data_IF_454936020292
#
_entry.id   IF_454936020292
#
_cell.length_a   1.000
_cell.length_b   1.000
_cell.length_c   1.000
_cell.angle_alpha   90.00
_cell.angle_beta   90.00
_cell.angle_gamma   90.00
#
_symmetry.space_group_name_H-M   'P 1'
#
loop_
_entity.id
_entity.type
_entity.pdbx_description
1 polymer ?
#
# COMPACT_ATOMS: atom_id res chain seq x y z
N UNK A 1 31.44 -37.67 5.89
CA UNK A 1 31.90 -36.24 5.96
C UNK A 1 30.89 -35.71 6.50
N UNK A 2 31.22 -34.69 7.33
CA UNK A 2 30.85 -33.56 7.92
C UNK A 2 30.02 -32.16 6.79
N UNK A 3 29.23 -31.88 6.66
CA UNK A 3 29.04 -30.81 6.30
C UNK A 3 29.70 -29.37 6.61
N UNK A 4 30.94 -29.17 5.57
CA UNK A 4 31.53 -28.09 5.94
C UNK A 4 30.71 -26.07 5.59
N UNK A 5 29.92 -26.41 4.74
CA UNK A 5 28.73 -25.44 4.64
C UNK A 5 27.53 -25.74 4.37
N UNK A 6 26.56 -24.74 5.21
CA UNK A 6 25.28 -24.63 4.71
C UNK A 6 24.64 -23.52 4.22
N UNK A 7 24.23 -23.88 2.59
CA UNK A 7 23.92 -22.79 1.84
C UNK A 7 22.78 -22.67 2.05
N UNK A 8 21.91 -21.05 2.71
CA UNK A 8 20.49 -21.24 3.10
C UNK A 8 19.93 -20.05 1.89
N UNK A 9 20.29 -19.48 1.41
CA UNK A 9 19.60 -18.65 0.15
C UNK A 9 20.54 -17.48 -0.25
N UNK A 10 20.37 -17.34 -1.79
CA UNK A 10 20.74 -16.08 -2.39
C UNK A 10 20.03 -15.11 -1.65
N UNK A 11 20.57 -13.48 -1.56
CA UNK A 11 19.16 -12.45 -0.87
C UNK A 11 17.72 -12.26 -2.10
N UNK A 12 17.98 -12.26 -3.16
CA UNK A 12 16.98 -12.57 -4.47
C UNK A 12 16.06 -14.04 -4.40
N UNK A 13 16.34 -15.21 -3.84
CA UNK A 13 15.53 -15.88 -3.89
C UNK A 13 14.57 -16.25 -2.68
N UNK A 14 14.06 -16.43 -2.73
CA UNK A 14 12.70 -17.16 -1.18
C UNK A 14 12.50 -18.56 -1.67
N UNK A 15 12.59 -18.99 -0.88
CA UNK A 15 11.92 -21.14 -0.46
C UNK A 15 10.49 -20.89 0.17
N UNK A 16 9.89 -21.34 -0.64
CA UNK A 16 8.61 -21.33 0.14
C UNK A 16 7.81 -23.20 -0.32
N UNK A 17 6.80 -23.12 0.33
CA UNK A 17 6.02 -24.84 0.17
C UNK A 17 5.18 -24.44 -0.72
N UNK A 18 5.00 -25.24 -1.80
CA UNK A 18 3.98 -25.27 -3.03
C UNK A 18 2.88 -25.68 -1.97
N UNK A 19 1.41 -24.70 -2.49
CA UNK A 19 0.28 -24.57 -2.15
C UNK A 19 -0.72 -25.44 -3.14
N UNK A 20 -0.21 -25.57 -4.24
CA UNK A 20 -0.17 -26.22 -5.80
C UNK A 20 0.85 -26.75 -6.73
N UNK A 21 0.27 -26.85 -7.63
CA UNK A 21 1.43 -27.51 -8.73
C UNK A 21 2.18 -26.54 -9.46
N UNK A 22 3.50 -26.45 -9.19
CA UNK A 22 4.06 -25.22 -9.72
C UNK A 22 4.93 -25.84 -11.09
N UNK A 23 5.10 -25.05 -12.21
CA UNK A 23 6.09 -24.90 -12.99
C UNK A 23 6.96 -23.63 -12.98
N UNK A 24 8.16 -24.25 -13.62
CA UNK A 24 9.27 -23.07 -14.12
C UNK A 24 8.81 -22.13 -14.71
N UNK A 25 9.28 -21.12 -14.53
CA UNK A 25 8.74 -19.64 -15.21
C UNK A 25 7.67 -19.15 -14.48
N UNK A 26 6.38 -19.81 -13.69
CA UNK A 26 5.48 -19.12 -13.60
C UNK A 26 5.66 -18.58 -12.07
N UNK A 27 4.75 -17.12 -12.62
CA UNK A 27 4.53 -15.75 -11.35
C UNK A 27 3.23 -16.45 -10.53
N UNK A 28 3.78 -16.32 -9.33
CA UNK A 28 2.94 -16.35 -8.37
C UNK A 28 3.35 -14.98 -7.19
N UNK A 29 2.11 -14.80 -6.64
CA UNK A 29 2.17 -13.74 -5.46
C UNK A 29 2.11 -14.61 -4.81
N UNK A 30 3.37 -14.00 -3.42
CA UNK A 30 3.50 -14.08 -1.97
C UNK A 30 2.50 -13.94 -1.19
N UNK A 31 2.14 -14.32 0.21
CA UNK A 31 1.78 -13.78 1.50
C UNK A 31 1.73 -12.55 1.57
N UNK A 32 2.86 -11.70 1.20
CA UNK A 32 2.96 -10.26 2.05
C UNK A 32 2.63 -9.16 0.31
N UNK A 33 2.28 -9.53 -0.74
CA UNK A 33 1.80 -9.11 -1.78
C UNK A 33 3.19 -8.69 -2.49
N UNK A 34 4.03 -9.31 -2.25
CA UNK A 34 5.17 -9.29 -3.40
C UNK A 34 5.32 -10.83 -4.78
N UNK A 35 5.86 -10.39 -5.83
CA UNK A 35 5.97 -10.97 -6.74
C UNK A 35 7.06 -12.26 -6.28
N UNK A 36 7.32 -13.33 -6.94
CA UNK A 36 7.92 -13.86 -7.00
C UNK A 36 7.67 -15.07 -8.35
N UNK A 37 8.88 -15.45 -9.12
CA UNK A 37 9.26 -16.19 -10.32
C UNK A 37 9.59 -17.33 -9.68
N UNK A 38 8.69 -18.89 -10.36
CA UNK A 38 9.28 -19.67 -9.87
C UNK A 38 10.89 -20.48 -11.16
N UNK A 39 11.41 -20.86 -9.84
CA UNK A 39 13.19 -20.82 -11.04
C UNK A 39 13.06 -22.89 -10.59
N UNK A 40 14.27 -23.02 -11.52
CA UNK A 40 14.97 -24.41 -11.39
C UNK A 40 14.14 -25.68 -11.77
N UNK A 41 13.40 -25.39 -12.24
CA UNK A 41 12.55 -26.78 -12.56
C UNK A 41 13.23 -27.71 -13.23
N UNK A 42 13.81 -28.74 -12.95
CA UNK A 42 14.93 -29.56 -14.21
C UNK A 42 14.40 -30.13 -15.41
N UNK A 43 12.57 -30.41 -15.26
CA UNK A 43 11.78 -30.97 -16.51
C UNK A 43 10.36 -31.45 -15.83
N UNK A 44 9.98 -31.12 -14.49
CA UNK A 44 8.87 -31.46 -14.62
C UNK A 44 8.07 -30.18 -13.58
N UNK A 45 6.45 -30.21 -13.55
CA UNK A 45 5.99 -29.42 -12.51
C UNK A 45 6.28 -30.11 -11.12
N UNK A 46 6.63 -28.73 -9.82
CA UNK A 46 6.75 -29.09 -8.98
C UNK A 46 5.45 -29.70 -8.10
N UNK A 47 5.35 -30.83 -7.45
CA UNK A 47 4.16 -31.27 -7.07
C UNK A 47 3.80 -30.29 -5.19
N UNK A 48 2.33 -30.11 -5.30
CA UNK A 48 1.86 -29.96 -3.92
C UNK A 48 2.75 -30.53 -2.60
N UNK A 49 3.24 -29.58 -1.86
CA UNK A 49 4.03 -29.52 -0.61
C UNK A 49 5.61 -29.73 -0.73
N UNK A 50 6.08 -29.47 -2.06
CA UNK A 50 7.47 -29.69 -1.82
C UNK A 50 8.10 -28.25 -2.10
N UNK A 51 9.54 -28.21 -1.53
CA UNK A 51 9.79 -26.50 -1.50
C UNK A 51 10.02 -26.47 -2.93
N UNK A 52 9.90 -25.27 -3.32
CA UNK A 52 10.46 -23.90 -4.23
C UNK A 52 10.96 -22.87 -4.07
N UNK A 53 12.28 -22.83 -4.79
CA UNK A 53 12.98 -21.54 -4.97
C UNK A 53 11.82 -20.76 -5.90
N UNK A 54 11.99 -19.54 -5.81
CA UNK A 54 11.15 -17.93 -6.56
C UNK A 54 12.06 -16.68 -6.16
N UNK A 55 12.39 -16.45 -7.41
CA UNK A 55 13.27 -15.18 -7.65
C UNK A 55 12.01 -14.31 -7.41
N UNK A 56 12.52 -13.32 -6.55
CA UNK A 56 11.64 -12.03 -5.85
C UNK A 56 12.41 -10.54 -6.64
N UNK A 57 13.46 -10.42 -7.21
CA UNK A 57 14.05 -9.63 -7.91
C UNK A 57 14.75 -9.74 -8.93
N UNK A 58 15.28 -8.48 -9.81
CA UNK A 58 15.87 -8.99 -11.00
C UNK A 58 14.95 -8.40 -12.24
N UNK A 59 15.71 -8.53 -13.26
CA UNK A 59 14.68 -8.38 -14.72
C UNK A 59 14.19 -9.50 -15.06
N UNK A 60 13.05 -9.72 -15.81
CA UNK A 60 12.47 -11.07 -16.76
C UNK A 60 11.53 -10.62 -17.85
N UNK A 61 11.81 -11.23 -18.73
CA UNK A 61 10.90 -11.75 -19.70
C UNK A 61 9.51 -12.36 -19.40
N UNK A 62 8.04 -11.48 -19.73
CA UNK A 62 7.26 -11.83 -18.96
C UNK A 62 5.92 -11.55 -20.14
N UNK A 63 5.45 -12.55 -19.95
CA UNK A 63 4.40 -12.81 -21.36
C UNK A 63 3.35 -11.53 -20.88
N UNK A 64 3.22 -11.03 -22.44
CA UNK A 64 2.03 -10.23 -22.54
C UNK A 64 1.19 -10.16 -23.92
N UNK A 65 -0.26 -9.81 -23.46
CA UNK A 65 -0.50 -9.85 -24.88
C UNK A 65 0.16 -8.51 -25.80
N UNK A 66 0.05 -9.04 -27.13
CA UNK A 66 0.21 -8.09 -28.26
C UNK A 66 0.10 -7.01 -28.69
N UNK A 67 -1.52 -6.93 -28.59
CA UNK A 67 -1.78 -5.22 -28.51
C UNK A 67 -1.16 -4.65 -27.59
N UNK A 68 -0.73 -4.97 -26.40
CA UNK A 68 -0.87 -4.26 -25.07
C UNK A 68 0.54 -3.46 -25.30
N UNK A 69 1.20 -2.45 -24.90
CA UNK A 69 2.05 -1.20 -25.07
C UNK A 69 2.52 -0.77 -23.55
N UNK A 70 3.82 -1.03 -23.59
CA UNK A 70 4.43 -0.24 -22.06
C UNK A 70 5.62 0.33 -22.56
N UNK A 71 5.54 1.82 -21.69
CA UNK A 71 6.90 2.70 -21.82
C UNK A 71 8.29 2.34 -21.30
N UNK A 72 9.18 2.75 -21.37
CA UNK A 72 10.26 2.47 -19.71
C UNK A 72 9.91 3.14 -18.85
N UNK A 73 9.55 2.25 -18.02
CA UNK A 73 8.98 3.14 -16.14
C UNK A 73 7.74 2.96 -15.53
N UNK A 74 6.71 2.58 -16.87
CA UNK A 74 5.45 2.11 -17.02
C UNK A 74 5.44 1.02 -15.71
N UNK A 75 4.36 0.83 -14.92
CA UNK A 75 3.61 -0.17 -13.88
C UNK A 75 3.31 -1.14 -14.37
N UNK A 76 4.02 -2.52 -14.26
CA UNK A 76 2.78 -3.53 -15.19
C UNK A 76 2.47 -4.20 -13.52
N UNK A 77 1.51 -4.99 -14.30
CA UNK A 77 0.17 -5.89 -13.29
C UNK A 77 0.19 -6.82 -14.14
N UNK A 78 -0.11 -8.01 -13.39
CA UNK A 78 -0.28 -9.33 -13.65
C UNK A 78 -1.78 -9.41 -13.57
N UNK A 79 -2.25 -9.93 -15.20
CA UNK A 79 -3.43 -10.43 -15.00
C UNK A 79 -3.45 -12.15 -15.27
N UNK A 80 -4.31 -12.80 -13.83
CA UNK A 80 -4.37 -13.75 -13.71
C UNK A 80 -5.33 -14.73 -14.35
N UNK A 81 -6.13 -13.81 -14.67
CA UNK A 81 -7.51 -14.52 -15.66
C UNK A 81 -6.56 -14.82 -16.99
N UNK A 82 -6.00 -13.77 -17.65
CA UNK A 82 -5.66 -13.54 -18.92
C UNK A 82 -3.88 -14.63 -18.52
N UNK A 83 -3.22 -14.78 -17.37
CA UNK A 83 -1.87 -14.65 -17.55
C UNK A 83 -0.75 -14.30 -18.39
N UNK A 84 -1.20 -12.65 -18.19
CA UNK A 84 -0.54 -12.35 -18.82
C UNK A 84 -0.15 -10.49 -18.30
N UNK A 85 0.83 -10.04 -18.54
CA UNK A 85 1.10 -8.78 -17.98
C UNK A 85 0.20 -7.68 -18.62
N UNK A 86 -0.31 -6.76 -18.16
CA UNK A 86 -0.97 -5.32 -18.13
C UNK A 86 -0.66 -4.02 -17.47
N UNK A 87 -1.15 -3.08 -18.65
CA UNK A 87 -0.53 -2.25 -17.51
C UNK A 87 -1.78 -1.67 -16.86
N UNK A 88 -1.53 -0.38 -15.85
CA UNK A 88 -2.32 -0.05 -14.75
C UNK A 88 -3.63 0.42 -15.01
N UNK A 89 -3.92 0.89 -16.54
CA UNK A 89 -5.09 1.62 -16.83
C UNK A 89 -6.22 0.22 -17.30
N UNK A 90 -5.69 -0.92 -17.35
CA UNK A 90 -6.92 -1.98 -17.36
C UNK A 90 -7.71 -2.08 -16.10
N UNK A 91 -8.96 -2.53 -16.43
CA UNK A 91 -9.45 -2.43 -15.36
C UNK A 91 -9.24 -4.45 -14.19
N UNK A 92 -8.75 -4.20 -12.75
CA UNK A 92 -7.63 -4.96 -12.74
C UNK A 92 -8.82 -5.63 -11.75
N UNK A 93 -9.00 -7.33 -11.84
CA UNK A 93 -9.89 -7.43 -10.82
C UNK A 93 -8.78 -8.12 -9.25
N UNK A 94 -9.05 -6.79 -8.68
CA UNK A 94 -8.41 -6.69 -7.26
C UNK A 94 -8.21 -7.85 -6.42
N UNK A 95 -9.13 -8.81 -6.83
CA UNK A 95 -8.68 -10.12 -5.99
C UNK A 95 -7.76 -11.20 -6.34
N UNK A 96 -7.65 -11.02 -7.79
CA UNK A 96 -6.28 -12.21 -8.10
C UNK A 96 -5.55 -11.16 -9.21
N UNK A 97 -5.37 -10.29 -9.34
CA UNK A 97 -4.33 -9.51 -9.93
C UNK A 97 -3.92 -8.67 -9.30
N UNK A 98 -1.89 -8.76 -9.57
CA UNK A 98 -1.46 -7.99 -8.83
C UNK A 98 -0.07 -7.47 -9.56
N UNK A 99 0.23 -6.52 -8.61
CA UNK A 99 1.62 -5.66 -9.37
C UNK A 99 2.72 -6.37 -9.68
N UNK A 100 3.68 -6.38 -10.61
CA UNK A 100 4.75 -7.30 -10.90
C UNK A 100 5.41 -6.19 -10.52
N UNK A 101 5.83 -5.06 -11.13
CA UNK A 101 7.51 -4.05 -11.27
C UNK A 101 7.12 -3.39 -11.82
N UNK A 102 8.20 -2.60 -12.73
CA UNK A 102 8.03 -1.71 -13.42
C UNK A 102 9.03 -1.79 -15.06
N UNK A 103 8.12 -1.85 -16.13
CA UNK A 103 8.93 -2.10 -16.93
C UNK A 103 10.40 -1.21 -17.38
N UNK A 104 11.24 -2.15 -17.56
CA UNK A 104 12.59 -1.51 -17.88
C UNK A 104 13.18 -1.03 -19.32
N UNK A 105 12.14 -1.18 -20.38
CA UNK A 105 12.25 -0.87 -21.80
C UNK A 105 10.50 -0.77 -22.50
N UNK A 106 10.18 0.16 -23.27
CA UNK A 106 9.36 -0.20 -24.15
C UNK A 106 8.67 -1.13 -24.74
N UNK A 107 7.86 -1.74 -24.58
CA UNK A 107 7.27 -2.85 -25.48
C UNK A 107 6.40 -1.94 -26.52
N UNK A 108 6.73 -2.22 -27.88
CA UNK A 108 5.39 -1.74 -28.87
C UNK A 108 4.47 -2.99 -29.35
N UNK A 109 3.67 -2.55 -30.24
CA UNK A 109 2.29 -3.34 -30.42
C UNK A 109 2.97 -4.42 -31.32
N UNK A 110 2.52 -5.56 -31.50
CA UNK A 110 2.96 -6.95 -31.89
C UNK A 110 4.08 -7.74 -31.50
N UNK A 111 4.98 -7.14 -30.14
CA UNK A 111 5.62 -7.83 -29.21
C UNK A 111 4.67 -8.92 -28.19
N UNK A 112 5.29 -10.25 -27.81
CA UNK A 112 4.44 -11.05 -27.08
C UNK A 112 5.10 -10.82 -25.39
N UNK A 113 6.52 -10.03 -25.23
CA UNK A 113 7.16 -10.23 -23.43
C UNK A 113 6.78 -8.95 -23.42
N UNK A 114 7.35 -8.62 -21.99
CA UNK A 114 7.68 -7.16 -21.55
C UNK A 114 9.24 -7.22 -20.96
N UNK A 115 9.94 -6.42 -20.44
CA UNK A 115 10.99 -6.56 -19.51
C UNK A 115 10.79 -6.01 -18.60
N UNK A 116 10.13 -6.72 -17.19
CA UNK A 116 9.93 -6.42 -16.30
C UNK A 116 11.02 -6.12 -14.70
N UNK A 117 11.13 -5.53 -14.15
CA UNK A 117 12.37 -5.57 -13.06
C UNK A 117 11.27 -5.77 -11.80
N UNK A 118 11.11 -6.92 -11.10
CA UNK A 118 10.29 -7.29 -10.56
C UNK A 118 10.23 -6.56 -8.91
N UNK A 119 9.00 -6.47 -8.65
CA UNK A 119 9.28 -5.42 -7.00
C UNK A 119 9.57 -4.22 -7.28
N UNK A 120 10.35 -4.09 -8.35
CA UNK A 120 10.67 -2.51 -8.55
C UNK A 120 9.55 -1.68 -8.34
N UNK A 121 9.91 -0.46 -7.61
CA UNK A 121 9.01 0.31 -7.00
C UNK A 121 7.80 -0.05 -6.22
N UNK A 122 7.49 -1.40 -5.68
CA UNK A 122 7.07 -1.79 -4.63
C UNK A 122 7.37 -0.84 -3.44
N UNK A 123 6.54 -0.23 -3.02
CA UNK A 123 6.43 0.37 -1.95
C UNK A 123 6.16 0.06 -0.73
N UNK A 124 6.93 -0.75 0.28
CA UNK A 124 6.69 -1.11 1.19
C UNK A 124 5.50 0.05 1.95
N UNK A 125 4.61 -0.82 2.90
CA UNK A 125 3.26 0.53 3.51
C UNK A 125 4.81 1.55 4.67
N UNK A 126 5.48 2.38 4.17
CA UNK A 126 5.52 3.56 5.01
C UNK A 126 4.85 3.71 5.45
N UNK A 127 5.00 4.52 6.80
CA UNK A 127 3.76 5.34 7.32
C UNK A 127 3.73 6.79 6.09
N UNK A 128 2.51 6.67 5.92
CA UNK A 128 2.13 7.97 4.98
C UNK A 128 1.45 9.06 5.77
N UNK A 129 2.62 10.08 5.28
CA UNK A 129 2.94 11.14 6.04
C UNK A 129 2.04 12.30 4.95
N UNK A 130 0.93 12.84 4.92
CA UNK A 130 0.15 13.98 4.44
C UNK A 130 -0.15 15.13 5.52
N UNK A 131 0.49 16.46 5.39
CA UNK A 131 0.40 17.62 5.86
C UNK A 131 -0.81 18.50 5.50
N UNK A 132 -1.36 18.40 6.09
CA UNK A 132 -2.91 19.14 5.90
C UNK A 132 -2.31 20.72 6.43
N UNK A 133 -3.06 21.53 5.53
CA UNK A 133 -3.48 23.13 5.48
C UNK A 133 -4.58 23.50 5.99
N UNK A 134 -4.92 23.61 7.70
CA UNK A 134 -6.01 24.04 8.87
C UNK A 134 -7.09 24.82 8.15
N UNK A 135 -5.91 26.22 7.61
CA UNK A 135 -6.60 27.80 7.39
C UNK A 135 -7.82 27.29 6.00
N UNK A 136 -8.58 28.47 6.78
CA UNK A 136 -10.33 28.21 6.47
C UNK A 136 -9.52 28.42 4.25
N UNK A 137 -10.25 27.63 3.61
CA UNK A 137 -10.54 27.38 2.19
C UNK A 137 -8.74 27.23 1.55
N UNK A 138 -8.35 27.28 2.01
CA UNK A 138 -7.02 26.17 1.41
C UNK A 138 -7.03 25.17 1.54
N UNK A 139 -7.38 24.12 2.32
CA UNK A 139 -7.28 22.73 1.95
C UNK A 139 -8.70 22.10 1.96
N UNK A 140 -9.29 22.20 1.13
CA UNK A 140 -10.64 21.97 0.77
C UNK A 140 -10.86 21.04 0.24
N UNK A 141 -9.66 19.89 -0.21
CA UNK A 141 -9.57 18.60 -0.77
C UNK A 141 -9.54 17.07 -0.70
N UNK A 142 -10.11 16.03 -0.83
CA UNK A 142 -9.57 14.77 -0.23
C UNK A 142 -8.43 14.37 -0.40
N UNK A 143 -7.40 14.37 0.22
CA UNK A 143 -6.47 13.64 -0.35
C UNK A 143 -6.06 12.10 0.21
N UNK A 144 -5.45 11.70 -0.77
CA UNK A 144 -5.58 10.21 -0.91
C UNK A 144 -3.99 9.98 0.29
N UNK A 145 -4.51 9.33 1.15
CA UNK A 145 -3.13 8.88 2.81
C UNK A 145 -2.43 7.42 1.91
N UNK A 146 -3.51 6.72 1.65
CA UNK A 146 -3.13 5.46 1.63
C UNK A 146 -3.88 4.63 0.06
N UNK A 147 -3.55 4.88 -1.18
CA UNK A 147 -4.01 4.54 -2.21
C UNK A 147 -4.79 3.19 -2.15
N UNK A 148 -6.01 3.00 -3.06
CA UNK A 148 -6.61 1.30 -2.63
C UNK A 148 -5.50 0.24 -3.68
N UNK A 149 -4.48 0.74 -4.50
CA UNK A 149 -3.62 0.11 -4.69
C UNK A 149 -2.74 -0.93 -4.32
N UNK A 150 -2.36 -0.20 -2.69
CA UNK A 150 -1.55 -0.71 -1.79
C UNK A 150 -2.58 -1.41 -1.12
N UNK A 151 -3.68 -1.55 -0.81
CA UNK A 151 -4.36 -2.07 -0.08
C UNK A 151 -5.11 -3.93 -1.15
N UNK A 152 -4.30 -4.68 -1.96
CA UNK A 152 -4.59 -5.64 -2.23
C UNK A 152 -5.94 -6.95 -1.09
N UNK A 153 -5.15 -6.74 -0.36
CA UNK A 153 -5.93 -8.28 0.91
C UNK A 153 -7.09 -7.29 1.62
N UNK A 154 -6.78 -6.17 1.76
CA UNK A 154 -7.47 -5.77 3.30
C UNK A 154 -6.32 -4.83 3.83
N UNK A 155 -6.54 -3.70 4.80
CA UNK A 155 -5.83 -3.33 5.74
C UNK A 155 -6.71 -3.47 7.34
N UNK A 156 -5.81 -3.33 8.36
CA UNK A 156 -5.69 -3.59 9.48
C UNK A 156 -5.17 -1.74 9.98
N UNK A 157 -6.16 -0.75 9.95
CA UNK A 157 -5.78 0.32 10.48
C UNK A 157 -5.29 0.19 12.58
N UNK A 158 -4.08 0.03 12.55
CA UNK A 158 -3.33 -0.26 13.94
C UNK A 158 -3.56 1.29 14.66
N UNK A 159 -2.90 2.29 14.12
CA UNK A 159 -3.12 3.83 14.63
C UNK A 159 -3.07 4.90 13.80
N UNK A 160 -4.00 5.94 14.20
CA UNK A 160 -4.04 7.34 13.17
C UNK A 160 -3.45 8.32 14.05
N UNK A 161 -2.75 9.07 14.09
CA UNK A 161 -2.47 10.62 14.79
C UNK A 161 -1.93 11.94 13.63
N UNK A 162 -2.33 12.52 14.27
CA UNK A 162 -1.96 13.90 14.05
C UNK A 162 -0.89 14.34 14.84
N UNK A 163 0.07 15.17 14.23
CA UNK A 163 1.14 16.20 14.58
C UNK A 163 0.63 17.68 14.26
N UNK A 164 0.94 18.53 15.19
CA UNK A 164 0.42 19.90 14.87
C UNK A 164 2.26 20.23 14.29
N UNK A 165 2.06 20.78 13.19
CA UNK A 165 3.19 21.34 12.49
C UNK A 165 3.50 22.76 12.51
N UNK A 166 2.30 23.25 12.43
CA UNK A 166 2.13 25.23 12.60
C UNK A 166 1.20 25.21 13.64
N UNK A 167 1.20 26.26 13.86
CA UNK A 167 0.18 26.77 15.52
C UNK A 167 -1.25 26.68 15.02
N UNK A 168 -2.11 26.19 15.15
CA UNK A 168 -3.45 26.68 15.30
C UNK A 168 -3.54 27.74 15.79
N UNK A 169 -3.75 28.81 14.87
CA UNK A 169 -4.09 30.21 15.42
C UNK A 169 -5.77 30.38 15.38
N UNK A 170 -6.57 31.01 16.49
CA UNK A 170 -7.72 31.11 16.66
C UNK A 170 -7.81 31.81 17.73
N UNK A 171 -8.99 32.39 18.03
CA UNK A 171 -9.74 33.35 19.32
C UNK A 171 -10.85 32.76 19.98
N UNK A 172 -11.24 31.59 19.47
CA UNK A 172 -12.48 30.62 19.96
C UNK A 172 -12.33 29.17 19.28
N UNK A 173 -11.71 29.03 18.33
CA UNK A 173 -12.14 27.44 17.97
C UNK A 173 -10.79 27.25 17.06
N UNK A 174 -9.93 26.88 18.07
CA UNK A 174 -8.23 26.39 17.29
C UNK A 174 -8.18 25.29 16.76
N UNK A 175 -9.25 24.66 16.27
CA UNK A 175 -9.79 23.00 15.63
C UNK A 175 -9.50 22.97 14.24
N UNK A 176 -7.98 22.70 14.15
CA UNK A 176 -7.90 21.97 12.84
C UNK A 176 -8.41 20.71 12.65
N UNK A 177 -9.83 20.71 12.35
CA UNK A 177 -10.34 19.16 12.39
C UNK A 177 -10.03 18.55 11.11
N UNK A 178 -9.18 17.21 10.99
CA UNK A 178 -9.05 16.53 9.50
C UNK A 178 -9.73 15.18 10.31
N UNK A 179 -10.38 14.75 9.16
CA UNK A 179 -11.85 13.90 9.33
C UNK A 179 -11.11 12.36 7.92
N UNK A 180 -10.47 11.03 8.61
CA UNK A 180 -9.95 10.55 7.77
C UNK A 180 -11.05 9.28 7.49
N UNK A 181 -11.11 9.18 6.09
CA UNK A 181 -12.14 8.38 5.51
C UNK A 181 -11.55 6.97 4.74
N UNK A 182 -12.46 5.69 4.83
CA UNK A 182 -12.23 5.19 3.73
C UNK A 182 -12.50 5.12 2.24
N UNK A 183 -12.43 4.85 0.61
CA UNK A 183 -12.91 5.21 -0.23
C UNK A 183 -14.35 4.59 -0.60
N UNK A 184 -14.96 4.16 1.07
CA UNK A 184 -16.29 3.35 0.76
C UNK A 184 -17.45 4.85 0.20
N UNK A 185 -18.93 4.63 0.19
CA UNK A 185 -19.53 5.54 -0.55
C UNK A 185 -20.09 6.04 0.44
N UNK A 186 -20.65 4.93 2.10
CA UNK A 186 -21.04 5.29 2.97
C UNK A 186 -21.59 3.78 4.04
N UNK A 187 -21.30 4.02 5.73
CA UNK A 187 -20.39 4.82 6.19
C UNK A 187 -19.13 4.42 5.98
N UNK A 188 -18.07 5.75 5.59
CA UNK A 188 -16.91 5.89 4.94
C UNK A 188 -15.52 6.27 6.30
N UNK A 189 -16.38 7.02 7.21
CA UNK A 189 -15.54 7.61 8.35
C UNK A 189 -14.67 6.41 8.81
N UNK A 190 -13.18 6.53 9.16
CA UNK A 190 -12.58 5.91 10.30
C UNK A 190 -12.39 6.24 11.54
N UNK A 191 -12.35 7.50 11.41
CA UNK A 191 -11.58 8.38 12.41
C UNK A 191 -11.72 9.91 12.02
N UNK A 192 -12.02 11.36 13.23
CA UNK A 192 -11.61 12.21 13.14
C UNK A 192 -10.81 12.37 14.24
N UNK A 193 -9.51 13.51 13.72
CA UNK A 193 -8.53 14.03 14.80
C UNK A 193 -8.67 15.64 15.10
N UNK A 194 -9.86 15.87 16.31
CA UNK A 194 -10.06 16.74 16.64
C UNK A 194 -9.12 17.10 17.71
N UNK A 195 -8.39 18.55 17.80
CA UNK A 195 -7.87 19.00 19.01
C UNK A 195 -8.54 19.55 19.89
N UNK A 196 -8.73 18.92 21.00
CA UNK A 196 -9.80 19.32 21.98
C UNK A 196 -9.62 20.31 22.88
N UNK A 197 -8.33 21.17 23.00
CA UNK A 197 -8.50 22.33 23.85
C UNK A 197 -7.32 23.22 22.88
N UNK A 198 -7.59 24.22 23.92
CA UNK A 198 -6.09 25.54 24.30
C UNK A 198 -4.79 25.07 24.02
N UNK A 199 -4.68 24.02 24.81
CA UNK A 199 -3.05 23.21 24.58
C UNK A 199 -2.43 22.38 23.95
N UNK A 200 -3.46 21.95 22.82
CA UNK A 200 -3.13 20.54 21.89
C UNK A 200 -2.69 21.51 19.85
N UNK A 201 -2.59 22.95 20.81
CA UNK A 201 -2.23 24.01 18.91
C UNK A 201 -0.87 23.88 19.17
N UNK A 202 0.15 23.75 19.86
CA UNK A 202 1.47 24.23 19.64
C UNK A 202 2.55 23.48 18.60
N UNK A 203 3.32 23.50 18.06
CA UNK A 203 4.22 23.06 17.08
C UNK A 203 4.72 21.46 17.95
N UNK A 204 4.32 20.80 17.61
CA UNK A 204 4.78 19.31 18.19
C UNK A 204 3.88 18.35 19.27
N UNK A 205 2.93 18.65 19.43
CA UNK A 205 1.80 18.61 19.67
C UNK A 205 1.21 17.14 19.16
N UNK A 206 0.69 16.23 19.79
CA UNK A 206 -0.24 15.11 19.21
C UNK A 206 -1.03 14.92 19.19
N UNK A 207 -1.99 14.82 18.52
CA UNK A 207 -3.50 14.81 18.30
C UNK A 207 -4.01 13.14 18.28
N UNK A 208 -4.19 12.41 18.98
CA UNK A 208 -5.07 10.87 18.80
C UNK A 208 -5.78 10.55 18.03
N UNK A 209 -5.86 9.63 17.21
CA UNK A 209 -7.40 9.19 17.12
C UNK A 209 -8.25 8.56 18.07
N UNK A 210 -9.74 8.60 18.38
CA UNK A 210 -10.38 8.21 19.56
C UNK A 210 -10.56 6.65 18.95
N UNK A 211 -10.98 5.49 19.91
CA UNK A 211 -11.65 4.43 20.04
C UNK A 211 -10.51 3.58 18.93
N UNK A 212 -11.17 2.47 18.29
CA UNK A 212 -10.58 1.54 16.95
C UNK A 212 -9.68 1.76 16.13
N UNK A 213 -9.69 3.24 15.76
CA UNK A 213 -8.24 3.90 14.96
C UNK A 213 -7.77 4.09 15.47
N UNK A 214 -7.10 3.83 16.94
CA UNK A 214 -5.89 4.17 17.24
C UNK A 214 -5.82 2.82 18.41
N UNK A 215 -5.54 1.58 17.77
CA UNK A 215 -5.76 0.45 18.72
C UNK A 215 -4.68 0.28 19.11
N UNK A 216 -3.42 0.78 18.80
CA UNK A 216 -2.35 0.04 19.86
C UNK A 216 -2.23 1.51 21.22
N UNK A 217 -2.85 2.55 21.08
CA UNK A 217 -2.67 3.09 21.90
C UNK A 217 -3.53 2.92 23.07
N UNK A 218 -4.72 2.74 22.70
CA UNK A 218 -6.25 2.20 23.30
C UNK A 218 -6.09 1.17 24.34
N UNK A 219 -7.18 0.98 25.50
CA UNK A 219 -7.39 0.25 26.28
C UNK A 219 -7.54 -1.42 25.70
N UNK A 220 -6.59 -2.39 26.21
CA UNK A 220 -6.72 -3.91 26.09
C UNK A 220 -7.87 -3.96 25.61
N UNK A 221 -8.36 -4.59 24.34
CA UNK A 221 -9.64 -5.68 23.59
C UNK A 221 -10.53 -4.79 22.52
N UNK A 222 -9.74 -2.94 22.04
CA UNK A 222 -10.06 -2.30 21.26
C UNK A 222 -9.64 -3.51 20.03
N UNK A 223 -11.18 -3.34 19.28
CA UNK A 223 -10.90 -3.99 17.91
C UNK A 223 -10.28 -3.00 16.56
N UNK A 224 -9.28 -3.01 16.14
CA UNK A 224 -8.73 -2.81 14.99
C UNK A 224 -9.93 -2.23 13.76
N UNK A 225 -9.60 -1.03 13.31
CA UNK A 225 -10.59 -0.58 12.03
C UNK A 225 -9.82 -1.42 11.02
N UNK A 226 -10.97 -2.25 9.95
CA UNK A 226 -10.57 -2.70 9.32
C UNK A 226 -11.15 -2.04 7.43
N UNK A 227 -9.84 -1.75 7.02
CA UNK A 227 -10.89 -1.38 5.43
C UNK A 227 -10.75 -2.32 4.44
N UNK A 228 -11.39 -2.69 3.84
CA UNK A 228 -12.08 -3.74 2.86
C UNK A 228 -10.52 -3.70 1.68
N UNK A 229 -10.56 -5.14 0.93
CA UNK A 229 -9.87 -5.29 -0.22
C UNK A 229 -10.24 -4.19 -1.32
N UNK A 230 -9.39 -3.42 -2.08
CA UNK A 230 -9.65 -2.53 -3.12
C UNK A 230 -10.24 -1.23 -2.84
N UNK A 231 -9.81 -0.63 -1.56
CA UNK A 231 -10.51 0.57 -0.56
C UNK A 231 -8.99 1.36 -0.13
N UNK A 232 -8.68 2.73 -0.56
CA UNK A 232 -7.90 3.61 -0.25
C UNK A 232 -8.21 4.26 1.42
N UNK A 233 -7.26 4.89 2.03
CA UNK A 233 -7.55 5.65 3.04
C UNK A 233 -7.62 6.84 2.27
N UNK A 234 -8.08 7.94 2.90
CA UNK A 234 -8.26 9.32 2.48
C UNK A 234 -8.34 9.88 3.84
N UNK A 235 -7.81 11.53 3.74
CA UNK A 235 -8.29 12.55 4.67
C UNK A 235 -8.80 13.67 4.22
N UNK A 236 -9.27 14.57 4.85
CA UNK A 236 -9.93 16.18 4.51
C UNK A 236 -10.16 17.05 5.80
N UNK A 237 -9.79 18.09 5.20
CA UNK A 237 -9.59 19.35 6.61
C UNK A 237 -11.36 19.07 6.72
N UNK A 238 -11.91 18.88 7.48
CA UNK A 238 -13.73 18.72 8.22
C UNK A 238 -14.22 19.81 8.46
N UNK A 239 -13.13 20.50 9.64
CA UNK A 239 -13.26 21.77 9.91
C UNK A 239 -12.05 22.36 10.24
N UNK A 240 -11.61 24.00 9.42
CA UNK A 240 -10.46 24.76 9.37
C UNK A 240 -10.65 25.71 10.75
N UNK A 241 -9.48 25.94 10.82
CA UNK A 241 -9.66 27.13 12.11
C UNK A 241 -10.15 28.44 11.87
N UNK A 242 -10.49 29.29 12.59
CA UNK A 242 -11.37 30.37 12.84
C UNK A 242 -10.25 31.20 13.49
N UNK A 243 -9.77 32.23 12.70
CA UNK A 243 -8.94 33.15 12.61
C UNK A 243 -8.40 34.12 11.60
N UNK A 244 -8.16 35.10 11.71
CA UNK A 244 -7.59 36.12 10.49
C UNK A 244 -6.16 36.25 10.52
N UNK A 245 -5.52 35.38 11.60
CA UNK A 245 -3.95 35.06 11.00
C UNK A 245 -3.88 33.81 10.28
N UNK A 246 -2.73 33.39 8.94
CA UNK A 246 -2.28 32.06 8.59
C UNK A 246 -2.60 30.92 9.86
N UNK A 247 -3.33 29.64 9.71
CA UNK A 247 -3.48 29.22 10.80
C UNK A 247 -2.91 27.62 10.00
N UNK A 248 -3.04 26.81 11.49
CA UNK A 248 -2.18 25.64 11.71
C UNK A 248 -2.49 24.69 10.65
N UNK A 249 -0.88 23.93 10.41
CA UNK A 249 -1.05 22.82 9.82
C UNK A 249 -1.05 21.56 10.81
N UNK A 250 -1.28 20.25 10.01
CA UNK A 250 -1.45 18.74 11.19
C UNK A 250 -0.90 18.23 9.94
N UNK A 251 0.27 17.58 10.72
CA UNK A 251 0.80 16.08 9.93
C UNK A 251 0.34 14.87 10.44
N UNK A 252 -0.38 14.07 9.44
CA UNK A 252 -1.41 12.81 9.72
C UNK A 252 -0.84 11.78 9.55
N UNK A 253 -0.15 10.57 10.41
CA UNK A 253 0.60 9.49 10.00
C UNK A 253 -0.57 8.60 10.54
N UNK A 254 -0.80 7.30 9.61
CA UNK A 254 -1.69 6.24 9.44
C UNK A 254 -0.76 4.83 9.44
N UNK A 255 -0.82 4.21 10.65
CA UNK A 255 -0.29 2.81 10.56
C UNK A 255 -1.28 2.04 9.87
N UNK A 256 -0.60 1.03 9.26
CA UNK A 256 -1.73 0.16 9.05
C UNK A 256 -0.72 -1.51 8.19
N UNK A 257 -1.69 -2.37 8.22
CA UNK A 257 -0.94 -3.39 8.31
C UNK A 257 -1.47 -4.68 7.12
N UNK A 258 -1.66 -4.68 5.89
CA UNK A 258 -2.30 -5.52 5.05
C UNK A 258 -2.99 -6.81 5.80
N UNK A 259 -3.90 -6.94 5.67
CA UNK A 259 -4.78 -8.58 6.24
C UNK A 259 -4.10 -9.79 5.24
N UNK A 260 -3.55 -10.77 6.01
CA UNK A 260 -3.61 -12.05 5.05
C UNK A 260 -4.51 -12.76 5.19
#
# INVERSE_FOLDING_TARGET
>A
MTSQATFYKNSDIRKITATSDMTSGQVVQLAEGRVGIVQGLNSGALVTGESVALATQGVFDINAASATTFSAGDEVFWDSSASAAVPASVSLDASADFYLGVATAAKTSGQTTVKVDLNAGWKRLRPFVYEFDCETGVDTATHTLIPAAMNPTGLKILSITGEVSEVFAGSSQDQGIVTIKDTATTPNTICTLTPSDAAADAVGDVIQAAGAANAILSATGVACVNVAAGRGVTGVVSQATSGGTPAGKMKVYVLAIPLV
#
